data_IF_607790125874
#
_entry.id   IF_607790125874
#
_cell.length_a   1.000
_cell.length_b   1.000
_cell.length_c   1.000
_cell.angle_alpha   90.00
_cell.angle_beta   90.00
_cell.angle_gamma   90.00
#
_symmetry.space_group_name_H-M   'P 1'
#
loop_
_entity.id
_entity.type
_entity.pdbx_description
1 polymer ?
#
# COMPACT_ATOMS: atom_id res chain seq x y z
N UNK A 1 -15.10 73.73 -0.45
CA UNK A 1 -15.59 72.78 0.69
C UNK A 1 -16.50 71.34 -0.25
N UNK A 2 -17.83 71.95 -0.58
CA UNK A 2 -18.48 71.25 -0.89
C UNK A 2 -18.22 70.84 -2.85
N UNK A 3 -17.31 71.97 -3.64
CA UNK A 3 -17.33 71.54 -5.32
C UNK A 3 -15.76 70.50 -4.69
N UNK A 4 -14.81 70.31 -3.94
CA UNK A 4 -13.40 69.51 -3.53
C UNK A 4 -14.02 68.41 -3.53
N UNK A 5 -14.98 67.89 -2.53
CA UNK A 5 -15.94 66.69 -2.48
C UNK A 5 -16.13 66.15 -3.80
N UNK A 6 -17.07 66.67 -4.54
CA UNK A 6 -17.45 66.28 -5.50
C UNK A 6 -16.13 65.78 -6.92
N UNK A 7 -15.44 66.52 -7.26
CA UNK A 7 -13.74 66.10 -7.59
C UNK A 7 -13.10 64.98 -7.17
N UNK A 8 -12.78 64.73 -6.27
CA UNK A 8 -12.23 63.91 -5.78
C UNK A 8 -12.88 62.25 -5.70
N UNK A 9 -14.54 63.17 -5.35
CA UNK A 9 -15.53 61.41 -5.79
C UNK A 9 -15.05 60.88 -7.76
N UNK A 10 -15.64 62.19 -8.62
CA UNK A 10 -15.51 61.87 -9.52
C UNK A 10 -14.21 61.02 -9.82
N UNK A 11 -12.73 61.36 -9.64
CA UNK A 11 -11.79 60.97 -9.48
C UNK A 11 -11.31 59.71 -9.09
N UNK A 12 -11.92 59.10 -8.03
CA UNK A 12 -11.84 57.82 -7.02
C UNK A 12 -12.92 56.78 -8.27
N UNK A 13 -13.93 57.57 -8.83
CA UNK A 13 -14.84 56.20 -9.29
C UNK A 13 -14.24 56.04 -10.90
N UNK A 14 -13.48 56.84 -11.37
CA UNK A 14 -13.20 56.99 -12.80
C UNK A 14 -11.83 55.70 -12.36
N UNK A 15 -10.71 55.92 -11.56
CA UNK A 15 -9.72 54.89 -11.54
C UNK A 15 -10.67 53.50 -11.10
N UNK A 16 -11.44 53.62 -10.27
CA UNK A 16 -12.40 52.40 -10.52
C UNK A 16 -13.05 51.80 -11.29
N UNK A 17 -13.17 52.23 -12.38
CA UNK A 17 -13.61 51.67 -13.98
C UNK A 17 -12.65 51.48 -14.63
N UNK A 18 -11.04 52.27 -14.24
CA UNK A 18 -10.08 51.64 -15.23
C UNK A 18 -9.66 50.65 -14.99
N UNK A 19 -9.34 50.33 -13.33
CA UNK A 19 -8.87 48.92 -12.53
C UNK A 19 -9.82 47.96 -13.12
N UNK A 20 -10.89 48.01 -13.01
CA UNK A 20 -11.99 47.18 -13.35
C UNK A 20 -11.82 46.57 -15.01
N UNK A 21 -11.89 47.83 -16.04
CA UNK A 21 -11.47 47.87 -17.50
C UNK A 21 -10.10 46.63 -17.72
N UNK A 22 -9.22 47.18 -16.46
CA UNK A 22 -7.66 46.52 -17.28
C UNK A 22 -7.93 44.90 -16.54
N UNK A 23 -8.39 44.59 -15.35
CA UNK A 23 -8.95 43.66 -14.72
C UNK A 23 -9.80 42.21 -15.52
N UNK A 24 -10.46 42.80 -16.69
CA UNK A 24 -11.18 42.58 -17.33
C UNK A 24 -10.34 41.96 -18.68
N UNK A 25 -9.34 43.16 -19.31
CA UNK A 25 -8.37 42.37 -20.42
C UNK A 25 -7.37 42.41 -20.02
N UNK A 26 -6.76 41.98 -19.01
CA UNK A 26 -5.81 40.91 -17.78
C UNK A 26 -6.20 39.42 -17.86
N UNK A 27 -7.97 39.07 -17.47
CA UNK A 27 -8.06 37.85 -17.39
C UNK A 27 -8.47 37.26 -18.68
N UNK A 28 -8.93 38.21 -19.85
CA UNK A 28 -8.99 37.81 -21.40
C UNK A 28 -7.37 37.47 -22.28
N UNK A 29 -6.82 37.84 -21.60
CA UNK A 29 -5.20 37.95 -22.35
C UNK A 29 -4.64 36.20 -21.54
N UNK A 30 -4.78 36.61 -20.04
CA UNK A 30 -4.30 35.22 -19.46
C UNK A 30 -5.19 33.99 -20.32
N UNK A 31 -6.19 33.77 -20.63
CA UNK A 31 -7.15 32.98 -21.48
C UNK A 31 -6.75 32.54 -22.52
N UNK A 32 -6.60 33.62 -23.27
CA UNK A 32 -5.96 33.70 -24.72
C UNK A 32 -3.98 33.28 -24.61
N UNK A 33 -3.44 33.14 -23.80
CA UNK A 33 -2.26 32.90 -23.60
C UNK A 33 -2.51 30.75 -23.33
N UNK A 34 -3.10 30.84 -21.95
CA UNK A 34 -3.63 29.17 -21.71
C UNK A 34 -3.86 28.55 -23.29
N UNK A 35 -4.66 29.11 -23.94
CA UNK A 35 -5.45 28.95 -25.46
C UNK A 35 -3.93 28.72 -26.04
N UNK A 36 -3.09 29.47 -26.41
CA UNK A 36 -2.35 29.34 -27.38
C UNK A 36 -1.06 28.61 -26.62
N UNK A 37 -1.15 28.07 -25.43
CA UNK A 37 -0.34 27.54 -24.43
C UNK A 37 0.98 27.90 -24.62
N UNK A 38 0.91 29.25 -24.49
CA UNK A 38 2.56 30.25 -24.05
C UNK A 38 2.12 30.16 -23.01
N UNK A 39 3.36 29.99 -22.50
CA UNK A 39 3.54 29.95 -20.21
C UNK A 39 4.85 30.85 -20.32
N UNK A 40 5.10 32.06 -21.06
CA UNK A 40 5.79 32.95 -21.19
C UNK A 40 4.79 33.82 -20.56
N UNK A 41 3.80 33.97 -21.82
CA UNK A 41 2.17 35.03 -21.37
C UNK A 41 1.13 34.62 -20.38
N UNK A 42 1.13 33.04 -20.22
CA UNK A 42 0.20 32.82 -18.24
C UNK A 42 1.50 33.36 -17.39
N UNK A 43 2.28 33.24 -17.08
CA UNK A 43 3.00 33.47 -16.07
C UNK A 43 3.24 34.83 -16.01
N UNK A 44 3.41 36.05 -17.11
CA UNK A 44 3.23 37.03 -17.29
C UNK A 44 1.91 37.90 -16.74
N UNK A 45 0.65 37.14 -17.43
CA UNK A 45 -0.35 37.67 -16.80
C UNK A 45 -0.84 36.91 -15.56
N UNK A 46 -0.33 35.89 -15.00
CA UNK A 46 -0.59 35.61 -14.07
C UNK A 46 0.30 36.40 -12.67
N UNK A 47 0.92 37.27 -12.77
CA UNK A 47 2.18 38.04 -11.63
C UNK A 47 0.98 39.26 -11.92
N UNK A 48 0.35 39.58 -12.75
CA UNK A 48 -0.75 41.11 -12.60
C UNK A 48 -1.91 40.98 -11.91
N UNK A 49 -2.43 40.14 -11.49
CA UNK A 49 -3.62 39.50 -11.09
C UNK A 49 -3.17 40.42 -9.14
N UNK A 50 -2.50 39.98 -8.58
CA UNK A 50 -2.06 40.52 -7.38
C UNK A 50 -1.95 41.96 -7.41
N UNK A 51 -1.14 42.38 -8.69
CA UNK A 51 -0.97 43.81 -8.76
C UNK A 51 -2.25 44.44 -8.74
N UNK A 52 -3.59 43.95 -9.18
CA UNK A 52 -4.80 44.14 -9.46
C UNK A 52 -5.50 44.14 -8.00
N UNK A 53 -4.88 43.36 -6.67
CA UNK A 53 -5.49 42.97 -5.99
C UNK A 53 -6.94 41.56 -6.46
N UNK A 54 -6.84 40.92 -7.48
CA UNK A 54 -7.23 39.71 -7.90
C UNK A 54 -6.75 39.02 -7.50
N UNK A 55 -6.15 38.37 -6.27
CA UNK A 55 -5.50 37.51 -5.96
C UNK A 55 -6.17 36.09 -6.15
N UNK A 56 -7.59 35.94 -5.60
CA UNK A 56 -7.94 34.66 -5.41
C UNK A 56 -8.53 34.17 -6.98
N UNK A 57 -8.65 35.57 -8.04
CA UNK A 57 -9.21 35.25 -9.22
C UNK A 57 -7.65 34.33 -10.19
N UNK A 58 -6.54 35.00 -9.55
CA UNK A 58 -5.87 34.86 -10.33
C UNK A 58 -5.20 33.24 -10.17
N UNK A 59 -5.20 32.83 -8.75
CA UNK A 59 -4.82 31.87 -8.61
C UNK A 59 -5.88 30.39 -8.81
N UNK A 60 -7.26 30.80 -8.63
CA UNK A 60 -8.16 30.40 -9.57
C UNK A 60 -7.62 29.54 -10.96
N UNK A 61 -7.81 30.76 -11.70
CA UNK A 61 -7.46 30.48 -12.84
C UNK A 61 -6.44 30.04 -13.03
N UNK A 62 -5.15 30.26 -12.42
CA UNK A 62 -3.87 29.70 -12.67
C UNK A 62 -4.03 27.80 -12.06
N UNK A 63 -4.58 27.84 -11.20
CA UNK A 63 -5.50 26.16 -11.00
C UNK A 63 -5.66 25.55 -11.71
N UNK A 64 -6.73 25.88 -12.89
CA UNK A 64 -7.32 25.40 -13.47
C UNK A 64 -6.42 25.19 -14.73
N UNK A 65 -5.28 25.97 -15.16
CA UNK A 65 -4.58 25.93 -16.21
C UNK A 65 -3.62 24.65 -15.86
N UNK A 66 -3.20 24.50 -14.31
CA UNK A 66 -2.27 23.57 -13.95
C UNK A 66 -3.01 22.24 -13.79
N UNK A 67 -4.30 22.10 -13.92
CA UNK A 67 -5.31 21.17 -14.11
C UNK A 67 -5.54 20.30 -15.15
N UNK A 68 -5.67 21.32 -16.26
CA UNK A 68 -5.26 20.77 -17.44
C UNK A 68 -4.39 20.09 -18.17
N UNK A 69 -3.51 21.36 -17.79
CA UNK A 69 -2.00 20.62 -17.66
C UNK A 69 -1.82 18.58 -17.58
N UNK A 70 -1.56 19.09 -16.22
CA UNK A 70 -2.11 17.25 -15.54
C UNK A 70 -2.86 16.57 -15.71
N UNK A 71 -4.01 16.98 -16.07
CA UNK A 71 -5.01 15.86 -16.88
C UNK A 71 -4.45 15.58 -18.55
N UNK A 72 -4.04 16.36 -19.22
CA UNK A 72 -3.54 16.00 -20.46
C UNK A 72 -2.11 15.00 -20.15
N UNK A 73 -1.23 15.26 -19.12
CA UNK A 73 -0.14 14.66 -18.96
C UNK A 73 -0.72 12.79 -18.45
N UNK A 74 -1.35 12.95 -17.79
CA UNK A 74 -1.85 11.61 -17.19
C UNK A 74 -3.06 11.05 -18.25
N UNK A 75 -3.78 11.67 -19.02
CA UNK A 75 -4.65 10.70 -20.49
C UNK A 75 -3.15 10.02 -21.06
N UNK A 76 -2.17 10.95 -21.58
CA UNK A 76 -1.07 10.62 -22.55
C UNK A 76 -0.59 8.93 -21.47
N UNK A 77 -0.06 9.21 -20.25
CA UNK A 77 0.34 8.13 -19.77
C UNK A 77 -0.18 6.93 -19.34
N UNK A 78 -1.74 7.56 -19.35
CA UNK A 78 -2.76 5.67 -19.29
C UNK A 78 -3.04 5.64 -20.76
N UNK A 79 -2.65 6.24 -21.40
CA UNK A 79 -2.82 5.57 -23.00
C UNK A 79 -2.06 4.99 -23.23
N UNK A 80 -0.40 5.22 -22.74
CA UNK A 80 0.20 4.53 -22.99
C UNK A 80 0.37 3.08 -22.61
N UNK A 81 -0.26 3.34 -21.19
CA UNK A 81 -0.52 1.78 -20.57
C UNK A 81 -0.93 1.07 -21.12
N UNK A 82 -2.17 1.44 -21.98
CA UNK A 82 -3.54 0.52 -23.01
C UNK A 82 -2.29 -0.01 -23.98
N UNK A 83 -1.56 0.79 -24.47
CA UNK A 83 -0.83 0.25 -25.68
C UNK A 83 0.53 -0.65 -25.40
N UNK A 84 0.61 -0.64 -23.93
CA UNK A 84 1.88 -1.78 -23.63
C UNK A 84 1.40 -3.51 -23.86
N UNK A 85 1.93 -3.93 -24.69
CA UNK A 85 1.53 -5.39 -24.73
C UNK A 85 1.92 -6.31 -23.97
N UNK A 86 0.98 -7.67 -23.50
CA UNK A 86 1.31 -8.13 -22.47
C UNK A 86 2.35 -9.10 -22.00
N UNK A 87 3.44 -9.28 -23.39
CA UNK A 87 4.17 -9.89 -23.27
C UNK A 87 5.96 -9.55 -22.05
N UNK A 88 5.56 -7.74 -22.10
CA UNK A 88 6.14 -6.72 -21.23
C UNK A 88 6.16 -7.84 -19.55
N UNK A 89 7.70 -7.56 -19.00
CA UNK A 89 7.73 -7.69 -17.31
C UNK A 89 7.30 -6.79 -16.80
N UNK A 90 6.93 -5.71 -17.70
CA UNK A 90 6.24 -4.36 -16.65
C UNK A 90 5.11 -4.44 -16.90
N UNK A 91 4.07 -5.51 -16.96
CA UNK A 91 2.54 -5.34 -17.64
C UNK A 91 2.02 -5.95 -15.98
N UNK A 92 2.80 -6.49 -15.12
CA UNK A 92 1.93 -7.29 -13.63
C UNK A 92 1.84 -5.87 -13.00
N UNK A 93 2.91 -4.86 -13.14
CA UNK A 93 2.41 -3.24 -12.46
C UNK A 93 2.38 -2.08 -13.27
N UNK A 94 1.78 -1.93 -14.44
CA UNK A 94 1.71 -0.62 -15.29
C UNK A 94 0.33 0.25 -14.57
N UNK A 95 -0.37 -0.50 -14.10
CA UNK A 95 -1.14 0.20 -13.56
C UNK A 95 -0.93 0.79 -12.25
N UNK A 96 0.37 0.62 -11.35
CA UNK A 96 0.59 1.25 -10.43
C UNK A 96 1.67 2.07 -10.73
N UNK A 97 2.50 1.89 -11.84
CA UNK A 97 3.21 2.68 -12.23
C UNK A 97 2.67 4.10 -12.80
N UNK A 98 1.15 3.66 -13.33
CA UNK A 98 0.71 5.30 -14.18
C UNK A 98 -0.04 5.82 -12.72
N UNK A 99 -0.72 5.62 -11.90
CA UNK A 99 -1.00 6.45 -10.52
C UNK A 99 0.78 7.15 -10.09
N UNK A 100 1.69 5.65 -9.93
CA UNK A 100 3.03 6.83 -9.42
C UNK A 100 3.50 8.10 -10.56
N UNK A 101 3.38 7.96 -11.47
CA UNK A 101 3.52 9.02 -12.85
C UNK A 101 2.08 10.34 -12.64
N UNK A 102 1.04 9.90 -12.09
CA UNK A 102 0.02 11.00 -11.54
C UNK A 102 0.17 11.77 -10.12
N UNK A 103 1.10 10.93 -9.39
CA UNK A 103 1.53 11.80 -8.15
C UNK A 103 2.82 12.32 -7.96
N UNK A 104 3.41 11.77 -9.06
CA UNK A 104 4.63 12.49 -9.24
C UNK A 104 4.51 13.50 -10.19
N UNK A 105 3.88 13.50 -10.97
CA UNK A 105 3.33 14.84 -11.84
C UNK A 105 2.83 15.94 -10.91
N UNK A 106 2.13 15.63 -10.07
CA UNK A 106 0.95 16.67 -9.05
C UNK A 106 2.53 17.28 -8.08
N UNK A 107 2.95 16.39 -7.60
CA UNK A 107 4.37 17.03 -6.78
C UNK A 107 5.03 17.66 -7.50
N UNK A 108 5.46 17.55 -8.51
CA UNK A 108 6.46 18.32 -9.24
C UNK A 108 6.21 19.67 -9.83
N UNK A 109 4.32 19.40 -10.32
CA UNK A 109 3.41 20.54 -10.08
C UNK A 109 3.63 22.00 -9.16
N UNK A 110 3.41 21.68 -8.15
CA UNK A 110 3.41 22.01 -6.60
C UNK A 110 5.11 22.54 -6.53
N UNK A 111 6.23 21.57 -6.68
CA UNK A 111 7.08 22.28 -6.57
C UNK A 111 8.07 23.33 -7.50
N UNK A 112 7.43 23.27 -8.62
CA UNK A 112 7.79 23.96 -9.62
C UNK A 112 7.06 25.68 -9.28
N UNK A 113 5.86 25.47 -9.29
CA UNK A 113 5.20 26.58 -9.21
C UNK A 113 5.00 27.28 -7.71
N UNK A 114 5.63 26.73 -6.93
CA UNK A 114 5.49 27.22 -5.29
C UNK A 114 6.56 28.57 -5.21
N UNK A 115 7.82 28.74 -5.66
CA UNK A 115 8.31 30.31 -6.24
C UNK A 115 7.79 31.05 -6.53
N UNK A 116 7.04 30.89 -7.63
CA UNK A 116 6.02 32.07 -8.48
C UNK A 116 5.33 32.54 -7.20
N UNK A 117 4.26 31.45 -6.72
CA UNK A 117 3.44 31.48 -6.02
C UNK A 117 3.24 32.65 -5.02
N UNK A 118 4.81 32.68 -4.07
CA UNK A 118 5.64 32.84 -2.99
C UNK A 118 5.61 34.24 -2.96
N UNK A 119 6.81 34.54 -4.14
CA UNK A 119 7.02 35.79 -4.35
C UNK A 119 5.87 36.42 -4.95
N UNK A 120 4.78 36.48 -5.69
CA UNK A 120 3.84 37.39 -6.06
C UNK A 120 2.57 37.26 -5.20
N UNK A 121 2.11 36.20 -4.90
CA UNK A 121 0.38 36.42 -4.27
C UNK A 121 1.16 36.28 -2.33
N UNK A 122 2.16 36.19 -2.11
CA UNK A 122 2.86 35.68 -0.65
C UNK A 122 2.33 34.39 0.03
N UNK A 123 3.22 34.12 1.02
CA UNK A 123 3.51 32.61 1.83
C UNK A 123 2.23 32.35 2.33
N UNK A 124 1.91 31.03 2.13
CA UNK A 124 0.64 30.01 2.92
C UNK A 124 -0.34 30.09 1.18
N UNK A 125 -0.62 30.85 0.20
CA UNK A 125 -1.12 30.68 -1.08
C UNK A 125 -1.40 29.41 -1.57
N UNK A 126 -0.22 29.13 -1.67
CA UNK A 126 -0.28 27.86 -2.64
C UNK A 126 -1.01 26.93 -2.29
N UNK A 127 -1.82 26.67 -0.57
CA UNK A 127 -2.50 25.96 -0.30
C UNK A 127 -3.74 26.16 -1.05
N UNK A 128 -4.16 27.18 -1.05
CA UNK A 128 -5.28 27.40 -2.26
C UNK A 128 -5.27 26.47 -3.55
N UNK A 129 -4.03 25.98 -4.10
CA UNK A 129 -4.04 25.49 -5.00
C UNK A 129 -4.38 23.59 -4.63
N UNK A 130 -4.04 23.36 -3.76
CA UNK A 130 -3.70 22.09 -3.55
C UNK A 130 -5.26 21.39 -3.30
N UNK A 131 -6.30 21.92 -2.77
CA UNK A 131 -7.90 21.13 -3.31
C UNK A 131 -7.92 20.69 -5.18
N UNK A 132 -8.01 22.19 -5.61
CA UNK A 132 -7.98 22.05 -7.03
C UNK A 132 -7.03 20.91 -7.45
N UNK A 133 -5.85 21.00 -7.43
CA UNK A 133 -5.07 19.58 -7.71
C UNK A 133 -5.40 18.18 -7.10
N UNK A 134 -6.16 18.00 -5.84
CA UNK A 134 -6.76 16.65 -5.43
C UNK A 134 -7.68 16.39 -5.99
N UNK A 135 -8.48 16.93 -6.37
CA UNK A 135 -9.88 17.30 -7.08
C UNK A 135 -9.06 16.37 -8.46
N UNK A 136 -8.49 17.24 -9.05
CA UNK A 136 -7.96 16.30 -10.60
C UNK A 136 -7.42 14.96 -10.11
N UNK A 137 -6.74 15.04 -9.38
CA UNK A 137 -6.36 13.54 -8.92
C UNK A 137 -7.06 12.44 -8.82
N UNK A 138 -8.14 12.83 -7.96
CA UNK A 138 -9.24 12.05 -7.80
C UNK A 138 -10.03 11.52 -9.01
N UNK A 139 -10.07 13.06 -9.81
CA UNK A 139 -10.62 12.22 -11.21
C UNK A 139 -10.01 11.18 -12.12
N UNK A 140 -8.98 11.41 -12.10
CA UNK A 140 -7.96 10.72 -12.92
C UNK A 140 -7.00 9.73 -12.33
N UNK A 141 -7.45 9.23 -11.20
CA UNK A 141 -7.61 7.98 -10.16
C UNK A 141 -8.06 6.88 -10.41
N UNK A 142 -9.92 7.51 -10.45
CA UNK A 142 -11.05 6.96 -10.55
C UNK A 142 -10.70 6.20 -12.31
N UNK A 143 -10.31 6.89 -13.14
CA UNK A 143 -10.69 6.54 -14.93
C UNK A 143 -9.03 5.28 -14.65
N UNK A 144 -7.96 5.57 -13.87
CA UNK A 144 -6.67 4.16 -13.70
C UNK A 144 -7.62 3.54 -13.03
N UNK A 145 -8.16 3.29 -11.77
CA UNK A 145 -8.67 2.16 -11.45
C UNK A 145 -9.86 1.55 -12.28
N UNK A 146 -10.32 2.26 -13.02
CA UNK A 146 -11.70 1.74 -13.80
C UNK A 146 -10.82 1.03 -14.79
N UNK A 147 -10.16 1.34 -15.53
CA UNK A 147 -9.23 0.28 -16.35
C UNK A 147 -8.69 -0.94 -15.97
N UNK A 148 -7.96 -0.34 -14.57
CA UNK A 148 -7.29 -1.58 -14.01
C UNK A 148 -7.96 -2.58 -13.64
N UNK A 149 -9.02 -2.00 -13.40
CA UNK A 149 -10.62 -3.31 -12.73
C UNK A 149 -11.23 -3.98 -14.05
N UNK A 150 -11.06 -3.09 -15.21
CA UNK A 150 -11.53 -4.20 -16.00
C UNK A 150 -10.59 -4.58 -16.98
N UNK A 151 -9.27 -4.74 -17.28
CA UNK A 151 -8.25 -5.28 -17.55
C UNK A 151 -7.82 -6.27 -16.65
N UNK A 152 -8.01 -5.94 -15.48
CA UNK A 152 -7.39 -7.16 -14.47
C UNK A 152 -8.45 -8.27 -14.02
N UNK A 153 -10.00 -8.03 -14.63
CA UNK A 153 -11.07 -8.65 -14.41
C UNK A 153 -11.13 -8.49 -12.68
N UNK A 154 -10.95 -7.29 -11.94
CA UNK A 154 -10.58 -7.44 -10.59
C UNK A 154 -12.65 -7.83 -9.84
N UNK A 155 -13.50 -7.78 -10.27
CA UNK A 155 -14.86 -8.01 -10.16
C UNK A 155 -15.17 -9.53 -10.02
N UNK A 156 -15.07 -10.24 -11.24
CA UNK A 156 -14.91 -11.29 -11.67
C UNK A 156 -13.98 -12.27 -10.40
N UNK A 157 -12.64 -12.00 -10.68
CA UNK A 157 -11.77 -12.55 -9.34
C UNK A 157 -12.15 -12.29 -7.61
N UNK A 158 -13.13 -10.96 -7.63
CA UNK A 158 -13.99 -11.36 -5.81
C UNK A 158 -14.78 -11.75 -6.56
N UNK A 159 -15.98 -11.88 -7.40
CA UNK A 159 -16.93 -12.88 -7.55
C UNK A 159 -16.51 -14.34 -7.13
N UNK A 160 -15.63 -14.58 -8.02
CA UNK A 160 -14.85 -16.17 -7.55
C UNK A 160 -14.72 -16.12 -6.18
N UNK A 161 -14.12 -15.45 -5.89
CA UNK A 161 -13.64 -16.07 -4.18
C UNK A 161 -15.02 -16.06 -3.27
N UNK A 162 -15.89 -14.81 -3.28
CA UNK A 162 -17.01 -15.01 -2.63
C UNK A 162 -17.72 -16.27 -2.87
N UNK A 163 -17.94 -16.71 -4.06
CA UNK A 163 -18.32 -17.93 -4.38
C UNK A 163 -17.79 -18.98 -4.00
N UNK A 164 -16.89 -19.09 -3.87
CA UNK A 164 -15.68 -20.65 -2.91
C UNK A 164 -16.07 -20.34 -1.18
N UNK A 165 -16.31 -19.15 -0.93
CA UNK A 165 -16.46 -19.12 0.61
C UNK A 165 -18.24 -19.08 0.98
N UNK A 166 -19.13 -19.00 0.06
CA UNK A 166 -20.43 -18.86 0.15
C UNK A 166 -20.77 -20.46 -0.19
N UNK A 167 -20.33 -21.18 -1.39
CA UNK A 167 -20.94 -22.77 -1.81
C UNK A 167 -21.04 -23.64 -0.79
N UNK A 168 -22.26 -24.40 -0.55
CA UNK A 168 -22.12 -25.25 0.16
C UNK A 168 -20.75 -26.35 0.23
N UNK A 169 -20.10 -26.44 1.37
CA UNK A 169 -19.72 -27.54 1.72
C UNK A 169 -19.57 -28.91 1.23
N UNK A 170 -20.14 -29.24 -0.14
CA UNK A 170 -20.21 -30.53 -0.80
C UNK A 170 -19.69 -31.64 0.02
N UNK A 171 -20.56 -32.81 0.37
CA UNK A 171 -20.26 -34.08 1.18
C UNK A 171 -19.21 -34.45 0.50
N UNK A 172 -18.48 -34.57 -0.35
CA UNK A 172 -17.02 -34.78 -0.97
C UNK A 172 -16.06 -34.13 -1.60
N UNK A 173 -16.13 -32.84 -0.37
CA UNK A 173 -14.61 -32.14 -0.03
C UNK A 173 -13.74 -31.41 -1.58
N UNK A 174 -14.24 -31.57 -2.23
CA UNK A 174 -13.56 -30.60 -3.16
C UNK A 174 -14.86 -29.40 -3.91
N UNK A 175 -14.11 -28.24 -3.32
CA UNK A 175 -14.75 -26.78 -4.54
C UNK A 175 -13.98 -27.26 -5.83
N UNK A 176 -15.50 -26.56 -6.71
CA UNK A 176 -15.25 -27.03 -8.16
C UNK A 176 -14.33 -25.86 -8.99
N UNK A 177 -13.86 -26.90 -9.77
CA UNK A 177 -12.96 -26.46 -10.44
C UNK A 177 -12.65 -25.40 -11.05
N UNK A 178 -12.94 -24.26 -10.91
CA UNK A 178 -12.49 -22.31 -10.98
C UNK A 178 -11.67 -21.92 -10.37
N UNK A 179 -10.95 -22.52 -9.85
CA UNK A 179 -9.62 -22.00 -8.69
C UNK A 179 -8.54 -20.93 -9.77
N UNK A 180 -8.55 -19.67 -8.81
CA UNK A 180 -7.56 -18.79 -9.22
C UNK A 180 -6.62 -19.44 -9.23
N UNK A 181 -5.74 -19.18 -10.20
CA UNK A 181 -3.74 -19.76 -10.41
C UNK A 181 -3.73 -18.71 -9.65
N UNK A 182 -2.86 -19.59 -8.39
CA UNK A 182 -1.80 -19.19 -7.66
C UNK A 182 -0.94 -17.71 -8.09
N UNK A 183 -0.61 -18.00 -9.32
CA UNK A 183 0.63 -17.05 -9.46
C UNK A 183 0.32 -15.81 -10.18
N UNK A 184 -0.78 -15.99 -10.69
CA UNK A 184 -1.56 -14.73 -11.01
C UNK A 184 -2.38 -14.19 -10.23
N UNK A 185 -2.93 -14.61 -9.29
CA UNK A 185 -3.15 -13.68 -8.23
C UNK A 185 -1.77 -12.96 -7.27
N UNK A 186 -0.86 -13.99 -6.78
CA UNK A 186 0.36 -13.51 -6.50
C UNK A 186 0.69 -12.24 -6.99
N UNK A 187 0.89 -12.09 -8.36
CA UNK A 187 1.18 -10.65 -9.12
C UNK A 187 0.57 -9.94 -9.07
N UNK A 188 -1.01 -10.08 -8.94
CA UNK A 188 -2.00 -9.43 -8.93
C UNK A 188 -2.08 -8.33 -7.08
N UNK A 189 -2.15 -9.38 -6.51
CA UNK A 189 -1.64 -8.93 -5.11
C UNK A 189 -0.38 -7.97 -4.96
N UNK A 190 0.61 -7.69 -5.52
CA UNK A 190 1.89 -7.33 -5.58
C UNK A 190 1.51 -5.86 -6.39
N UNK A 191 0.49 -6.23 -7.33
CA UNK A 191 -0.19 -4.42 -8.05
C UNK A 191 -0.52 -3.72 -7.53
N UNK A 192 -2.39 -4.20 -6.18
CA UNK A 192 -2.83 -3.78 -5.47
C UNK A 192 -1.87 -3.13 -4.63
N UNK A 193 -0.91 -4.01 -3.46
CA UNK A 193 0.39 -3.53 -3.11
C UNK A 193 0.68 -2.03 -2.96
N UNK A 194 1.28 -2.43 -4.10
CA UNK A 194 2.09 -0.77 -5.08
C UNK A 194 1.60 0.10 -4.86
N UNK A 195 0.09 0.16 -5.95
CA UNK A 195 -1.02 1.00 -6.06
C UNK A 195 -1.07 1.82 -4.94
N UNK A 196 -1.68 0.95 -3.70
CA UNK A 196 -2.11 1.08 -2.07
C UNK A 196 -0.41 2.29 -1.74
N UNK A 197 0.46 1.34 -1.72
CA UNK A 197 1.83 2.28 -0.89
C UNK A 197 2.05 3.70 -1.55
N UNK A 198 1.95 3.19 -3.08
CA UNK A 198 2.40 4.78 -3.72
C UNK A 198 1.08 5.94 -3.47
N UNK A 199 -0.13 5.64 -3.55
CA UNK A 199 -1.04 6.60 -3.19
C UNK A 199 -0.41 7.03 -1.49
N UNK A 200 -0.51 6.45 -0.52
CA UNK A 200 0.00 6.64 0.71
C UNK A 200 0.99 7.89 0.85
N UNK A 201 2.56 7.37 0.38
CA UNK A 201 2.90 8.29 0.06
C UNK A 201 2.42 9.44 -0.51
N UNK A 202 1.72 9.76 -1.56
CA UNK A 202 1.26 10.84 -2.00
C UNK A 202 0.49 11.59 -1.36
N UNK A 203 -0.34 10.93 -0.77
CA UNK A 203 -1.09 11.76 0.44
C UNK A 203 -0.33 12.10 2.12
N UNK A 204 1.07 11.44 2.22
CA UNK A 204 1.78 12.08 3.10
C UNK A 204 2.57 13.15 2.78
N UNK A 205 2.92 13.11 1.20
CA UNK A 205 3.85 14.41 0.52
C UNK A 205 2.75 15.76 0.85
N UNK A 206 1.30 15.62 0.38
CA UNK A 206 0.65 16.65 -0.20
C UNK A 206 0.24 17.03 1.65
N UNK A 207 0.23 15.94 2.47
CA UNK A 207 -0.14 16.40 4.26
C UNK A 207 1.51 17.39 4.17
N UNK A 208 2.21 16.55 4.28
CA UNK A 208 4.08 17.39 4.51
C UNK A 208 3.63 18.79 3.54
N UNK A 209 3.48 19.12 3.05
CA UNK A 209 3.48 20.52 1.98
C UNK A 209 2.48 21.38 2.58
N UNK A 210 1.63 20.91 3.43
CA UNK A 210 0.57 21.55 4.45
C UNK A 210 1.30 21.70 5.56
N UNK A 211 1.73 20.91 6.39
CA UNK A 211 1.96 21.39 7.52
C UNK A 211 3.48 22.13 7.56
N UNK A 212 4.38 22.15 6.61
CA UNK A 212 5.66 23.01 6.16
C UNK A 212 5.00 24.05 6.44
N UNK A 213 4.03 24.84 5.29
CA UNK A 213 3.29 25.92 5.90
C UNK A 213 2.26 25.94 7.15
N UNK A 214 2.58 25.62 8.12
CA UNK A 214 2.26 26.07 9.37
C UNK A 214 3.17 25.79 10.65
N UNK A 215 4.02 26.74 11.38
CA UNK A 215 5.11 26.35 12.04
C UNK A 215 4.78 25.27 13.27
N UNK A 216 5.79 24.43 12.80
CA UNK A 216 6.69 23.64 14.10
C UNK A 216 5.41 22.66 14.84
N UNK A 217 5.19 21.36 14.76
CA UNK A 217 5.19 20.52 15.87
C UNK A 217 5.59 19.15 15.64
N UNK A 218 7.02 18.24 16.27
CA UNK A 218 6.99 17.18 16.48
C UNK A 218 6.97 15.99 14.83
N UNK A 219 8.42 15.97 14.78
CA UNK A 219 8.51 14.36 14.24
C UNK A 219 7.58 13.47 15.39
N UNK A 220 6.20 13.47 14.61
CA UNK A 220 5.52 12.22 14.70
C UNK A 220 5.32 11.54 13.64
N UNK A 221 6.29 10.79 13.38
CA UNK A 221 7.03 9.46 12.75
C UNK A 221 7.03 9.03 13.76
N UNK A 222 5.78 7.88 13.92
CA UNK A 222 5.81 6.95 14.72
C UNK A 222 7.09 6.01 15.08
N UNK A 223 7.61 7.61 16.45
CA UNK A 223 8.45 6.27 17.72
C UNK A 223 7.73 5.75 18.19
N UNK A 224 6.30 5.78 18.19
CA UNK A 224 5.45 3.97 19.04
C UNK A 224 5.58 3.54 18.07
N UNK A 225 6.76 2.97 17.23
CA UNK A 225 6.89 1.78 16.45
C UNK A 225 7.82 0.92 16.94
N UNK A 226 8.17 1.34 18.09
CA UNK A 226 9.19 0.53 18.93
C UNK A 226 9.51 0.96 20.15
N UNK A 227 8.39 1.21 21.16
CA UNK A 227 8.50 1.39 22.74
C UNK A 227 6.80 1.23 23.05
N UNK A 228 5.99 1.04 22.73
CA UNK A 228 4.61 0.53 22.60
C UNK A 228 4.71 -1.00 23.32
N UNK A 229 5.86 -1.43 22.81
CA UNK A 229 6.00 -3.41 22.93
C UNK A 229 6.73 -3.87 23.65
N UNK A 230 6.98 -2.62 25.18
CA UNK A 230 7.90 -3.31 26.10
C UNK A 230 7.18 -2.83 27.62
N UNK A 231 5.32 -2.84 27.84
CA UNK A 231 4.82 -2.51 28.64
C UNK A 231 3.34 -3.13 28.26
N UNK A 232 3.42 -4.65 28.78
CA UNK A 232 2.71 -5.36 29.37
C UNK A 232 3.34 -6.59 29.81
N UNK A 233 3.62 -6.63 31.15
CA UNK A 233 4.29 -7.68 31.58
C UNK A 233 3.32 -8.06 32.71
N UNK A 234 2.86 -8.85 33.30
CA UNK A 234 2.31 -9.03 34.76
C UNK A 234 0.37 -9.32 34.38
N UNK A 235 -0.12 -10.48 34.20
CA UNK A 235 -0.29 -10.97 35.63
C UNK A 235 -0.33 -13.20 34.93
N UNK A 236 0.65 -13.68 35.27
CA UNK A 236 0.23 -15.60 35.33
C UNK A 236 0.05 -16.38 34.64
N UNK A 237 1.10 -16.88 33.93
CA UNK A 237 1.61 -18.77 34.12
C UNK A 237 1.39 -19.19 32.47
N UNK A 238 2.59 -19.93 32.62
CA UNK A 238 3.03 -20.71 31.72
C UNK A 238 2.28 -21.09 29.71
N UNK A 239 2.96 -21.03 28.95
CA UNK A 239 4.72 -20.89 28.75
C UNK A 239 4.73 -21.49 27.60
N UNK A 240 5.46 -20.76 26.52
CA UNK A 240 6.12 -21.46 25.06
C UNK A 240 6.94 -20.22 24.75
N UNK A 241 7.99 -20.84 24.91
CA UNK A 241 9.40 -19.96 24.80
C UNK A 241 9.77 -20.68 23.57
N UNK A 242 9.52 -20.29 22.95
CA UNK A 242 10.40 -19.58 21.07
C UNK A 242 9.95 -18.72 19.85
N UNK A 243 9.98 -17.76 20.35
CA UNK A 243 9.15 -17.46 18.81
C UNK A 243 10.26 -15.70 18.82
N UNK A 244 11.20 -16.29 19.56
CA UNK A 244 11.91 -14.67 19.59
C UNK A 244 13.16 -14.91 18.75
N UNK A 245 12.99 -16.16 17.58
CA UNK A 245 14.12 -16.40 16.51
C UNK A 245 14.19 -16.09 14.88
N UNK A 246 12.37 -16.24 15.54
CA UNK A 246 11.78 -15.94 13.71
C UNK A 246 11.82 -14.76 13.45
N UNK A 247 11.68 -14.00 14.46
CA UNK A 247 11.68 -12.09 14.34
C UNK A 247 12.66 -11.70 13.69
N UNK A 248 14.16 -12.31 14.43
CA UNK A 248 15.37 -12.04 14.43
C UNK A 248 16.01 -12.48 13.07
N UNK A 249 15.83 -13.83 12.21
CA UNK A 249 15.77 -14.02 11.10
C UNK A 249 15.21 -13.81 9.10
N UNK A 250 14.38 -12.50 9.93
CA UNK A 250 13.82 -11.86 8.98
C UNK A 250 14.15 -10.33 8.71
N UNK A 251 14.84 -10.17 9.59
CA UNK A 251 15.48 -8.54 9.50
C UNK A 251 16.93 -8.49 9.37
N UNK A 252 17.57 -9.55 8.59
CA UNK A 252 18.92 -9.42 8.18
C UNK A 252 19.24 -9.04 6.73
N UNK A 253 19.39 -7.89 6.61
CA UNK A 253 20.41 -7.23 5.22
C UNK A 253 21.20 -6.11 6.44
N UNK A 254 22.30 -6.69 6.00
CA UNK A 254 23.53 -6.00 5.76
C UNK A 254 23.78 -4.68 6.50
N UNK A 255 23.87 -4.49 8.04
CA UNK A 255 25.03 -3.49 8.41
C UNK A 255 25.93 -3.58 8.61
N UNK A 256 26.97 -3.23 7.69
CA UNK A 256 28.31 -3.30 7.27
C UNK A 256 28.66 -1.68 8.06
N UNK A 257 29.24 -1.63 9.21
CA UNK A 257 29.96 -0.68 9.80
C UNK A 257 30.77 0.15 8.85
N UNK A 258 30.59 1.80 9.54
CA UNK A 258 31.44 2.76 8.70
C UNK A 258 31.31 4.09 9.73
N UNK A 259 32.53 4.10 10.93
CA UNK A 259 32.27 4.83 11.62
C UNK A 259 32.14 6.16 11.47
N UNK A 260 31.00 7.36 11.91
CA UNK A 260 31.17 8.61 11.29
C UNK A 260 31.73 9.69 12.69
N UNK A 261 32.99 10.13 13.06
CA UNK A 261 33.80 10.77 14.06
C UNK A 261 32.64 12.37 13.64
N UNK A 262 32.50 13.01 14.54
CA UNK A 262 31.89 13.73 15.18
C UNK A 262 32.72 14.99 15.21
N UNK A 263 32.56 15.90 13.67
CA UNK A 263 32.84 17.28 13.46
C UNK A 263 31.08 17.74 13.52
N UNK A 264 31.21 18.95 14.11
CA UNK A 264 30.10 19.87 14.77
C UNK A 264 30.26 20.87 13.31
N UNK A 265 28.89 20.83 12.27
CA UNK A 265 29.01 22.00 11.34
C UNK A 265 27.56 22.68 11.90
N UNK A 266 27.99 23.83 12.68
CA UNK A 266 26.52 24.70 13.04
C UNK A 266 26.10 25.30 11.77
N UNK A 267 25.34 24.57 10.67
CA UNK A 267 24.54 25.05 10.18
C UNK A 267 23.44 25.88 10.47
N UNK A 268 23.50 27.58 10.02
CA UNK A 268 22.56 28.68 9.96
C UNK A 268 20.53 28.52 10.63
N UNK A 269 19.80 28.47 11.46
CA UNK A 269 18.82 28.28 11.76
C UNK A 269 17.75 29.52 10.80
N UNK A 270 17.95 28.49 9.49
CA UNK A 270 16.96 29.25 9.04
C UNK A 270 15.71 29.67 9.36
N UNK A 271 15.47 30.82 9.36
CA UNK A 271 14.00 31.64 9.79
C UNK A 271 13.01 31.18 8.86
N UNK A 272 11.83 30.79 9.26
CA UNK A 272 10.52 30.47 9.24
C UNK A 272 10.30 31.79 8.26
N UNK A 273 10.06 30.94 6.70
CA UNK A 273 9.22 32.39 6.20
C UNK A 273 8.02 32.07 5.94
N UNK A 274 7.24 31.57 7.10
CA UNK A 274 5.63 31.95 7.10
C UNK A 274 5.60 32.75 8.31
N UNK A 275 6.36 33.14 9.10
CA UNK A 275 5.86 34.38 9.85
C UNK A 275 5.74 35.99 9.23
N UNK A 276 5.93 35.57 8.05
CA UNK A 276 6.07 37.33 7.09
C UNK A 276 4.66 36.62 6.53
N UNK A 277 4.10 36.30 5.80
CA UNK A 277 2.86 36.26 5.21
C UNK A 277 1.20 36.03 5.41
N UNK A 278 1.10 35.48 6.60
CA UNK A 278 -0.06 35.55 7.57
C UNK A 278 -0.05 35.93 8.83
N UNK A 279 -0.49 36.57 8.80
CA UNK A 279 -0.55 37.41 10.10
C UNK A 279 -1.03 36.96 11.78
N UNK A 280 -2.23 36.17 11.28
CA UNK A 280 -3.17 35.67 11.96
C UNK A 280 -2.96 33.92 11.86
N UNK A 281 -2.62 33.28 13.08
CA UNK A 281 -2.33 31.60 13.39
C UNK A 281 -3.78 30.61 13.04
N UNK A 282 -4.67 31.64 13.60
CA UNK A 282 -5.92 30.66 13.40
C UNK A 282 -6.56 30.60 11.86
N UNK A 283 -5.95 31.32 11.35
CA UNK A 283 -6.85 31.52 10.05
C UNK A 283 -6.09 30.68 8.93
N UNK A 284 -4.57 30.21 9.68
CA UNK A 284 -3.63 29.03 8.84
C UNK A 284 -4.10 27.59 9.95
N UNK A 285 -4.27 27.64 10.94
CA UNK A 285 -4.66 26.72 11.72
C UNK A 285 -6.41 26.07 10.79
N UNK A 286 -6.94 26.82 10.31
CA UNK A 286 -8.50 26.65 9.67
C UNK A 286 -8.27 26.44 8.49
N UNK A 287 -7.52 26.64 7.44
CA UNK A 287 -7.00 26.67 6.30
C UNK A 287 -6.79 25.09 6.51
N UNK A 288 -5.73 24.70 7.10
CA UNK A 288 -4.83 23.30 7.20
C UNK A 288 -5.90 21.95 7.61
N UNK A 289 -7.03 22.69 8.50
CA UNK A 289 -7.93 21.72 9.33
C UNK A 289 -8.97 21.23 7.67
N UNK A 290 -9.22 22.36 7.19
CA UNK A 290 -10.60 22.07 6.00
C UNK A 290 -9.27 21.44 4.77
N UNK A 291 -7.74 21.66 4.73
CA UNK A 291 -7.13 20.77 3.85
C UNK A 291 -7.12 19.38 3.94
N UNK A 292 -7.37 19.00 5.23
CA UNK A 292 -7.06 17.20 5.63
C UNK A 292 -8.43 16.57 6.36
N UNK A 293 -9.22 17.63 5.96
CA UNK A 293 -10.54 17.74 5.64
C UNK A 293 -11.17 16.54 4.10
N UNK A 294 -10.64 17.59 3.55
CA UNK A 294 -10.51 17.37 2.09
C UNK A 294 -9.50 16.16 1.13
N UNK A 295 -8.89 16.09 2.09
CA UNK A 295 -8.05 14.75 2.11
C UNK A 295 -8.39 13.72 2.67
N UNK A 296 -9.03 13.63 3.76
CA UNK A 296 -9.40 12.81 4.53
C UNK A 296 -10.45 12.07 3.61
N UNK A 297 -12.01 13.29 2.84
CA UNK A 297 -12.99 13.08 2.13
C UNK A 297 -12.95 12.83 0.48
N UNK A 298 -11.15 12.64 0.50
CA UNK A 298 -10.73 12.98 -1.41
C UNK A 298 -11.61 11.12 -1.64
N UNK A 299 -12.01 11.35 -3.27
CA UNK A 299 -12.32 10.06 -3.63
C UNK A 299 -11.22 9.09 -3.94
N UNK A 300 -9.45 9.57 -3.68
CA UNK A 300 -8.50 8.74 -3.54
C UNK A 300 -8.75 7.76 -2.63
N UNK A 301 -8.98 8.68 -1.42
CA UNK A 301 -8.75 7.95 0.05
C UNK A 301 -9.73 6.95 -0.03
N UNK A 302 -11.05 7.11 -0.52
CA UNK A 302 -12.03 6.02 -0.60
C UNK A 302 -11.69 4.74 -1.57
N UNK A 303 -11.13 5.03 -2.35
CA UNK A 303 -10.71 4.27 -3.72
C UNK A 303 -9.63 3.50 -2.81
N UNK A 304 -8.80 3.52 -2.16
CA UNK A 304 -7.48 3.11 -1.67
C UNK A 304 -8.29 2.39 -0.38
N UNK A 305 -9.19 2.81 0.03
CA UNK A 305 -9.79 1.80 1.16
C UNK A 305 -10.15 0.67 0.62
N UNK A 306 -11.41 0.92 -0.48
CA UNK A 306 -11.93 -0.10 -1.06
C UNK A 306 -11.39 -0.76 -1.67
N UNK A 307 -10.07 -0.38 -2.34
CA UNK A 307 -8.79 -1.53 -2.85
C UNK A 307 -8.12 -2.62 -1.83
N UNK A 308 -7.92 -1.41 -0.78
CA UNK A 308 -7.60 -2.58 0.27
C UNK A 308 -8.44 -3.58 0.96
N UNK A 309 -9.67 -3.23 1.15
CA UNK A 309 -10.58 -4.63 1.42
C UNK A 309 -10.79 -5.30 0.49
N UNK A 310 -10.61 -5.14 -0.69
CA UNK A 310 -10.50 -6.17 -1.73
C UNK A 310 -9.06 -6.81 -1.91
N UNK A 311 -7.52 -6.42 -1.49
CA UNK A 311 -6.60 -7.07 -0.88
C UNK A 311 -6.63 -8.25 0.10
N UNK A 312 -7.44 -7.66 0.77
CA UNK A 312 -7.78 -8.77 2.25
C UNK A 312 -8.40 -9.69 2.02
N UNK A 313 -9.05 -9.59 1.34
CA UNK A 313 -10.33 -11.22 0.90
C UNK A 313 -9.39 -11.70 0.03
N UNK A 314 -8.80 -10.97 -1.05
CA UNK A 314 -7.46 -11.60 -1.96
C UNK A 314 -6.55 -12.50 -1.60
N UNK A 315 -5.66 -11.98 -0.11
CA UNK A 315 -4.51 -11.90 0.11
C UNK A 315 -5.10 -13.61 0.90
N UNK A 316 -5.75 -13.34 1.80
CA UNK A 316 -6.74 -14.44 2.76
C UNK A 316 -6.95 -15.93 1.55
N UNK A 317 -7.57 -15.78 0.89
CA UNK A 317 -8.07 -16.53 -0.24
C UNK A 317 -6.56 -16.91 -0.83
N UNK A 318 -5.64 -16.25 -1.39
CA UNK A 318 -4.69 -16.47 -1.85
C UNK A 318 -4.02 -17.41 -0.50
N UNK A 319 -3.73 -17.27 0.41
CA UNK A 319 -2.93 -17.69 2.03
C UNK A 319 -3.33 -19.11 1.96
N UNK A 320 -4.43 -19.54 1.95
CA UNK A 320 -5.27 -20.94 2.36
C UNK A 320 -4.98 -21.59 1.23
N UNK A 321 -5.40 -21.24 0.17
CA UNK A 321 -5.50 -21.57 -1.53
C UNK A 321 -4.06 -22.60 -1.53
N UNK A 322 -3.18 -21.64 -1.03
CA UNK A 322 -1.44 -22.04 -1.69
C UNK A 322 -1.01 -23.04 -0.21
N UNK A 323 -1.38 -22.52 0.75
CA UNK A 323 -1.03 -23.59 2.30
C UNK A 323 -1.81 -25.36 1.73
N UNK A 324 -2.96 -24.93 1.48
CA UNK A 324 -3.74 -26.37 1.24
C UNK A 324 -3.10 -27.06 0.20
N UNK A 325 -2.35 -26.33 -1.22
CA UNK A 325 -1.62 -27.23 -2.05
C UNK A 325 -0.49 -27.50 -1.71
N UNK A 326 0.29 -26.73 -1.23
CA UNK A 326 1.06 -27.12 -0.31
C UNK A 326 1.38 -28.27 0.70
N UNK A 327 0.08 -28.55 1.67
CA UNK A 327 -0.09 -30.01 2.07
C UNK A 327 -0.19 -30.87 1.62
N UNK A 328 -0.70 -30.65 0.34
CA UNK A 328 -1.29 -31.37 -1.01
C UNK A 328 -0.37 -32.03 -1.44
N UNK A 329 0.36 -31.60 -1.97
CA UNK A 329 2.23 -31.56 -2.04
C UNK A 329 3.08 -32.09 -1.33
N UNK A 330 3.19 -32.49 -0.25
CA UNK A 330 3.84 -32.84 0.81
C UNK A 330 4.75 -33.98 0.23
N UNK A 331 5.98 -33.75 0.30
CA UNK A 331 6.92 -34.98 0.15
C UNK A 331 8.42 -34.71 1.12
N UNK A 332 9.01 -35.80 1.02
CA UNK A 332 10.21 -36.02 2.30
C UNK A 332 11.46 -36.21 1.30
N UNK A 333 12.63 -35.56 1.45
CA UNK A 333 13.58 -35.29 0.77
C UNK A 333 14.47 -36.64 1.47
N UNK A 334 15.17 -36.96 1.23
CA UNK A 334 16.47 -37.99 1.84
C UNK A 334 17.33 -37.16 2.53
N UNK A 335 17.32 -37.59 4.04
CA UNK A 335 17.81 -36.74 5.25
C UNK A 335 17.24 -35.91 5.68
N UNK A 336 15.94 -35.06 5.18
CA UNK A 336 15.40 -34.41 6.21
C UNK A 336 14.59 -34.58 7.15
N UNK A 337 15.03 -33.64 8.70
CA UNK A 337 14.48 -33.95 9.51
C UNK A 337 13.10 -33.26 9.79
N UNK A 338 12.40 -32.80 8.72
CA UNK A 338 11.21 -32.23 8.58
C UNK A 338 10.91 -32.36 7.31
N UNK A 339 8.92 -32.33 7.20
CA UNK A 339 8.41 -32.47 5.83
C UNK A 339 8.62 -30.98 5.11
N UNK A 340 8.44 -31.22 3.86
CA UNK A 340 8.82 -30.17 3.07
C UNK A 340 7.04 -29.02 3.15
N UNK A 341 6.25 -29.56 3.71
CA UNK A 341 5.01 -29.01 3.86
C UNK A 341 5.21 -27.82 4.98
N UNK A 342 5.78 -28.09 5.52
CA UNK A 342 6.51 -27.28 7.12
C UNK A 342 6.80 -25.86 6.23
N UNK A 343 8.28 -25.65 5.48
CA UNK A 343 8.97 -24.83 5.01
C UNK A 343 7.98 -24.48 4.01
N UNK A 344 7.37 -24.79 3.26
CA UNK A 344 6.23 -24.52 1.99
C UNK A 344 5.31 -23.12 2.70
N UNK A 345 4.89 -24.23 3.48
CA UNK A 345 3.38 -23.19 4.42
C UNK A 345 3.98 -21.69 5.17
N UNK A 346 5.48 -22.38 5.81
CA UNK A 346 6.14 -20.67 6.63
C UNK A 346 6.90 -20.05 5.75
N UNK A 347 7.27 -20.41 4.14
CA UNK A 347 7.46 -19.52 2.93
C UNK A 347 5.69 -18.94 2.47
N UNK A 348 4.83 -19.80 2.72
CA UNK A 348 3.98 -18.75 2.14
C UNK A 348 3.57 -17.52 2.93
N UNK A 349 3.34 -18.23 4.04
CA UNK A 349 3.22 -17.05 5.23
C UNK A 349 4.01 -15.59 5.40
N UNK A 350 5.42 -15.90 5.35
CA UNK A 350 6.47 -15.22 5.33
C UNK A 350 6.16 -14.16 4.36
N UNK A 351 5.94 -14.65 3.00
CA UNK A 351 5.80 -13.91 1.77
C UNK A 351 4.49 -13.36 1.70
N UNK A 352 3.50 -13.54 2.24
CA UNK A 352 1.89 -12.88 2.25
C UNK A 352 2.44 -11.79 3.50
N UNK A 353 2.99 -12.01 4.98
CA UNK A 353 3.42 -10.90 5.86
C UNK A 353 4.14 -9.84 5.37
N UNK A 354 5.11 -10.19 4.52
CA UNK A 354 6.32 -8.92 3.79
C UNK A 354 5.76 -8.44 2.58
N UNK A 355 4.47 -9.03 2.32
CA UNK A 355 3.86 -8.12 0.38
C UNK A 355 2.85 -7.40 1.92
N UNK A 356 2.06 -7.66 3.01
CA UNK A 356 1.36 -7.05 3.79
C UNK A 356 2.17 -5.82 4.12
N UNK A 357 3.19 -5.57 4.42
CA UNK A 357 3.97 -4.78 5.20
C UNK A 357 4.45 -3.62 3.63
N UNK A 358 4.54 -4.42 2.71
CA UNK A 358 4.74 -3.37 1.79
C UNK A 358 4.24 -2.11 0.93
N UNK A 359 2.23 -3.01 1.82
CA UNK A 359 1.08 -1.75 1.33
C UNK A 359 1.08 -0.57 1.75
N UNK A 360 2.28 -0.09 3.17
CA UNK A 360 2.06 0.71 4.43
C UNK A 360 0.80 1.28 4.51
N UNK A 361 -0.16 -0.02 5.32
CA UNK A 361 -1.39 0.17 5.73
C UNK A 361 -0.65 -0.59 6.79
N UNK A 362 -1.54 -0.01 8.20
CA UNK A 362 -0.93 -1.08 9.44
C UNK A 362 -2.17 -1.62 9.97
N UNK A 363 -3.47 -1.87 9.00
CA UNK A 363 -4.80 -2.15 9.39
C UNK A 363 -4.61 -3.49 8.59
N UNK A 364 -4.09 -3.58 7.31
CA UNK A 364 -3.47 -4.77 6.41
C UNK A 364 -2.51 -5.30 7.38
N UNK A 365 -1.38 -4.97 7.64
CA UNK A 365 -0.22 -5.99 8.45
C UNK A 365 -1.23 -6.53 9.51
N UNK A 366 -2.09 -5.86 10.31
CA UNK A 366 -2.77 -6.37 11.44
C UNK A 366 -3.64 -8.08 10.69
N UNK A 367 -4.70 -7.41 10.09
CA UNK A 367 -5.46 -8.11 9.12
C UNK A 367 -4.70 -9.69 8.28
N UNK A 368 -3.69 -9.70 7.64
CA UNK A 368 -2.73 -10.62 7.34
C UNK A 368 -2.28 -11.49 8.49
N UNK A 369 -1.66 -10.73 9.35
CA UNK A 369 -0.92 -11.93 10.63
C UNK A 369 -2.27 -12.20 11.51
N UNK A 370 -3.03 -11.76 11.71
CA UNK A 370 -4.72 -12.55 12.07
C UNK A 370 -5.04 -13.92 10.86
N UNK A 371 -5.21 -13.69 10.13
CA UNK A 371 -5.08 -14.60 8.69
C UNK A 371 -4.22 -15.66 9.02
N UNK A 372 -3.06 -15.21 9.38
CA UNK A 372 -1.88 -16.67 9.10
C UNK A 372 -1.67 -16.96 10.60
N UNK A 373 -2.22 -16.16 11.67
CA UNK A 373 -2.13 -17.08 12.65
C UNK A 373 -3.43 -17.92 12.86
N UNK A 374 -4.22 -17.87 12.40
CA UNK A 374 -5.79 -18.73 12.09
C UNK A 374 -5.68 -19.82 11.71
N UNK A 375 -4.85 -19.69 10.69
CA UNK A 375 -4.37 -20.57 9.01
C UNK A 375 -3.08 -21.58 10.46
N UNK A 376 -2.34 -21.13 10.72
CA UNK A 376 -0.98 -21.96 11.43
C UNK A 376 -1.95 -22.73 12.28
N UNK A 377 -2.95 -22.24 13.34
CA UNK A 377 -3.69 -23.06 14.15
C UNK A 377 -4.48 -23.86 13.60
N UNK A 378 -5.88 -23.50 12.62
CA UNK A 378 -6.99 -24.50 12.70
C UNK A 378 -6.18 -24.99 11.27
N UNK A 379 -5.41 -25.08 9.86
CA UNK A 379 -5.22 -25.71 8.88
C UNK A 379 -3.99 -26.59 9.52
N UNK A 380 -2.67 -26.16 9.56
CA UNK A 380 -1.65 -26.95 10.20
C UNK A 380 -1.15 -27.98 11.24
N UNK A 381 -1.84 -27.05 12.10
CA UNK A 381 -1.83 -27.57 13.50
C UNK A 381 -2.66 -28.70 13.32
N UNK A 382 -4.24 -28.63 12.74
CA UNK A 382 -5.35 -29.77 12.28
C UNK A 382 -4.68 -30.83 11.75
N UNK A 383 -4.06 -30.94 10.72
CA UNK A 383 -3.59 -31.72 9.50
C UNK A 383 -2.32 -32.41 10.54
N UNK A 384 -1.99 -31.76 11.47
CA UNK A 384 -0.69 -32.58 12.14
C UNK A 384 -1.20 -33.33 13.01
N UNK A 385 -2.17 -32.80 13.40
CA UNK A 385 -2.78 -33.58 14.90
C UNK A 385 -4.00 -34.58 14.20
N UNK A 386 -4.56 -34.49 13.07
CA UNK A 386 -5.02 -35.51 12.32
C UNK A 386 -3.93 -36.80 12.23
N UNK A 387 -2.88 -36.39 11.40
CA UNK A 387 -1.87 -37.76 11.19
C UNK A 387 -1.42 -38.02 12.35
N UNK A 388 -0.80 -37.65 13.42
CA UNK A 388 -0.72 -37.92 15.12
C UNK A 388 -2.07 -38.68 15.49
N UNK A 389 -2.93 -39.19 14.88
CA UNK A 389 -4.36 -39.36 15.46
C UNK A 389 -3.99 -41.05 14.85
N UNK A 390 -3.84 -41.15 13.61
CA UNK A 390 -3.45 -42.11 12.96
C UNK A 390 -2.73 -43.43 13.10
N UNK A 391 -1.87 -42.80 13.98
CA UNK A 391 -1.00 -43.81 15.16
C UNK A 391 0.30 -44.17 14.56
N UNK A 392 1.60 -44.62 15.03
CA UNK A 392 2.70 -44.95 14.39
C UNK A 392 2.11 -46.05 13.62
N UNK A 393 2.74 -46.69 12.21
CA UNK A 393 2.67 -47.68 11.84
C UNK A 393 3.72 -49.05 12.74
N UNK A 394 3.14 -49.36 13.37
CA UNK A 394 3.63 -50.63 14.40
C UNK A 394 3.49 -52.04 13.38
N UNK A 395 4.71 -52.03 12.81
CA UNK A 395 4.51 -53.41 12.74
C UNK A 395 4.84 -54.61 12.96
N UNK A 396 3.92 -54.24 14.27
CA UNK A 396 3.22 -55.65 14.53
C UNK A 396 2.17 -56.37 13.85
N UNK A 397 2.90 -57.62 13.39
CA UNK A 397 1.89 -57.78 12.27
C UNK A 397 0.99 -58.63 13.39
N UNK A 398 -0.52 -58.28 12.67
CA UNK A 398 -1.63 -59.06 13.58
C UNK A 398 -1.32 -60.61 12.44
N UNK A 399 -1.20 -61.85 13.53
CA UNK A 399 -1.49 -63.09 13.38
C UNK A 399 -2.32 -63.21 11.68
N UNK A 400 -3.00 -62.69 11.22
CA UNK A 400 -3.76 -62.55 10.35
C UNK A 400 -3.07 -62.00 8.88
N UNK A 401 -2.23 -61.10 9.41
CA UNK A 401 -1.59 -60.56 7.83
C UNK A 401 -0.11 -61.19 7.93
N UNK A 402 0.53 -61.66 9.19
CA UNK A 402 1.82 -62.79 8.61
C UNK A 402 1.13 -63.74 8.22
N UNK A 403 0.09 -64.53 8.18
CA UNK A 403 -0.29 -65.77 7.55
C UNK A 403 -0.33 -65.20 6.17
N UNK A 404 -1.18 -64.12 6.11
CA UNK A 404 -1.40 -63.96 4.70
C UNK A 404 -0.24 -63.48 3.67
N UNK A 405 0.69 -62.55 4.49
CA UNK A 405 2.20 -62.63 3.80
C UNK A 405 2.91 -63.54 3.24
N UNK A 406 2.86 -64.38 4.57
CA UNK A 406 3.45 -65.80 4.09
C UNK A 406 2.78 -66.36 3.22
N UNK A 407 1.43 -66.66 3.26
CA UNK A 407 1.14 -67.03 2.22
C UNK A 407 1.36 -66.51 0.58
N UNK A 408 0.99 -65.05 0.76
CA UNK A 408 1.35 -64.48 -1.30
C UNK A 408 2.97 -64.59 -0.79
N UNK A 409 3.85 -64.28 -0.20
CA UNK A 409 5.71 -64.76 -0.36
C UNK A 409 5.87 -66.54 -0.97
N UNK A 410 4.82 -66.80 -0.61
CA UNK A 410 5.17 -68.59 -1.37
C UNK A 410 4.63 -68.64 -2.83
N UNK A 411 3.67 -68.18 -3.30
CA UNK A 411 3.44 -67.65 -4.63
C UNK A 411 3.55 -66.66 -4.79
N UNK A 412 4.34 -65.88 -5.14
CA UNK A 412 4.64 -64.23 -5.81
C UNK A 412 6.18 -64.03 -5.57
N UNK A 413 7.16 -64.28 -4.84
CA UNK A 413 8.58 -64.52 -4.69
C UNK A 413 8.92 -62.84 -4.54
N UNK A 414 8.26 -62.12 -3.89
CA UNK A 414 8.53 -60.46 -3.91
C UNK A 414 7.89 -59.50 -2.17
N UNK A 415 9.43 -59.52 -1.77
CA UNK A 415 9.21 -58.73 -0.68
C UNK A 415 8.49 -57.44 -0.81
N UNK A 416 7.66 -57.10 0.18
CA UNK A 416 6.85 -55.37 0.09
C UNK A 416 7.35 -54.92 1.17
N UNK A 417 8.99 -55.17 1.62
CA UNK A 417 9.46 -54.51 3.14
C UNK A 417 9.27 -52.61 2.94
N UNK A 418 9.74 -52.27 2.01
CA UNK A 418 9.93 -51.25 1.62
C UNK A 418 9.06 -49.89 2.36
N UNK A 419 7.63 -50.23 2.12
CA UNK A 419 6.52 -49.44 2.11
C UNK A 419 6.20 -49.32 3.46
N UNK A 420 6.51 -50.01 4.43
CA UNK A 420 6.27 -49.67 5.76
C UNK A 420 6.86 -49.27 6.68
N UNK A 421 8.55 -49.11 6.29
CA UNK A 421 9.29 -48.34 6.55
C UNK A 421 9.30 -47.09 5.94
N UNK A 422 8.51 -46.82 4.81
CA UNK A 422 8.59 -45.66 4.41
C UNK A 422 7.47 -44.62 5.22
N UNK A 423 6.50 -45.77 5.48
CA UNK A 423 5.08 -44.80 6.74
C UNK A 423 6.15 -44.78 7.48
N UNK A 424 6.84 -45.34 8.47
CA UNK A 424 7.14 -44.94 9.19
C UNK A 424 7.77 -43.68 9.26
N UNK A 425 8.71 -43.68 8.53
CA UNK A 425 9.68 -42.51 7.93
C UNK A 425 8.66 -40.70 8.19
N UNK A 426 7.36 -41.35 6.81
CA UNK A 426 6.38 -40.18 6.83
C UNK A 426 5.93 -40.13 8.66
N UNK A 427 5.46 -40.81 8.88
CA UNK A 427 4.88 -40.58 10.50
C UNK A 427 5.81 -39.80 11.30
N UNK A 428 7.23 -40.32 11.20
CA UNK A 428 8.72 -39.72 12.42
C UNK A 428 8.42 -38.20 11.72
N UNK A 429 8.70 -37.67 10.49
CA UNK A 429 9.09 -36.48 9.97
C UNK A 429 8.29 -35.75 9.70
N UNK A 430 6.96 -36.10 9.51
CA UNK A 430 5.44 -35.12 8.79
C UNK A 430 5.16 -34.14 10.42
N UNK A 431 4.87 -34.94 11.77
CA UNK A 431 4.56 -33.90 12.47
C UNK A 431 5.61 -33.40 13.51
N UNK A 432 6.82 -33.68 13.58
CA UNK A 432 8.27 -33.14 14.17
C UNK A 432 8.14 -31.29 13.19
N UNK A 433 7.25 -30.77 13.92
CA UNK A 433 7.55 -29.61 14.02
C UNK A 433 8.05 -29.83 15.67
N UNK A 434 9.88 -29.05 15.43
CA UNK A 434 10.52 -28.91 16.33
C UNK A 434 10.54 -29.71 18.23
N UNK A 435 10.23 -30.82 18.03
CA UNK A 435 10.35 -31.31 19.55
C UNK A 435 11.77 -31.98 19.88
N UNK A 436 12.86 -30.91 19.78
CA UNK A 436 14.31 -31.34 19.90
C UNK A 436 14.06 -31.78 21.35
N UNK A 437 14.26 -33.19 21.37
CA UNK A 437 14.41 -33.75 22.47
C UNK A 437 15.20 -34.24 23.14
N UNK A 438 16.44 -33.66 22.78
CA UNK A 438 17.69 -32.95 23.55
C UNK A 438 17.71 -31.63 24.25
N UNK A 439 16.63 -31.58 25.00
CA UNK A 439 16.33 -30.46 25.93
C UNK A 439 16.28 -31.05 27.10
N UNK A 440 15.46 -32.36 27.03
CA UNK A 440 15.29 -33.18 28.62
C UNK A 440 15.76 -34.28 29.21
N UNK A 441 17.15 -34.20 28.80
CA UNK A 441 18.45 -34.94 29.25
C UNK A 441 19.23 -34.07 30.12
N UNK A 442 18.54 -33.46 30.55
CA UNK A 442 19.68 -32.88 31.62
C UNK A 442 19.38 -31.79 32.56
N UNK A 443 18.69 -32.03 33.35
CA UNK A 443 18.30 -30.90 34.84
C UNK A 443 17.94 -31.93 36.27
#
# INVERSE_FOLDING_TARGET
MSSDCTSVTNSSTLLEEAATRLGQVVTAKFDEAVRSQDLASVERFFKIFPLLGLHDQGLAKFSHYLCSKLQETAQKNLKTALETKLTDKRTSVIYADTLTLLFEGIARVVEIHQPLIETYYGLGRLISIIPHLQRECDRQTKKVLAEFSKHRQLDHKLQQVDDYYRGPVGVYGKHPVDKLDPKELDLFLGELTIMHSRAELYVRFVRRRVMREGSVLVVIWSKTSLSLWTGLSMTGRLGFKSWSGVIKVCFRTNTGTFPLDSTSITQPKQVNDLEVGVPNAQTRAALVTELETTLQGSELCHRMQELLSHYFLLEKYFMEGSVRKAVDMDSLEEGSLTSSMVDDVFFIVRKSIRRASSSASLDGVCAVINNACSLLEMDLCGVLRQQLKQGYPSGYLDLTQAYNVLHSTIQQGRLQASDSEQARLMFLVRPVICFDSSAIDNS
#
